data_IF_181414531113
#
_entry.id   IF_181414531113
#
_cell.length_a   1.000
_cell.length_b   1.000
_cell.length_c   1.000
_cell.angle_alpha   90.00
_cell.angle_beta   90.00
_cell.angle_gamma   90.00
#
_symmetry.space_group_name_H-M   'P 1'
#
loop_
_entity.id
_entity.type
_entity.pdbx_description
1 polymer ?
#
# COMPACT_ATOMS: atom_id res chain seq x y z
N UNK A 1 -15.79 23.98 -17.56
CA UNK A 1 -14.88 23.30 -18.03
C UNK A 1 -14.37 22.37 -17.30
N UNK A 2 -14.94 21.21 -17.66
CA UNK A 2 -14.12 20.06 -16.99
C UNK A 2 -12.44 19.76 -17.39
N UNK A 3 -11.59 20.22 -16.53
CA UNK A 3 -10.46 19.99 -17.28
C UNK A 3 -10.04 18.65 -17.17
N UNK A 4 -10.04 18.25 -18.36
CA UNK A 4 -9.91 16.70 -18.32
C UNK A 4 -8.43 16.43 -18.11
N UNK A 5 -8.23 16.32 -16.95
CA UNK A 5 -6.97 15.64 -16.17
C UNK A 5 -6.29 14.53 -17.10
N UNK A 6 -5.12 14.97 -17.73
CA UNK A 6 -4.41 14.01 -18.29
C UNK A 6 -3.71 12.72 -17.52
N UNK A 7 -3.86 11.86 -18.64
CA UNK A 7 -3.00 10.71 -18.25
C UNK A 7 -2.24 10.57 -16.76
N UNK A 8 -1.16 11.76 -17.35
CA UNK A 8 0.45 11.94 -16.56
C UNK A 8 -0.24 12.71 -14.96
N UNK A 9 -1.09 13.33 -15.03
CA UNK A 9 -1.56 14.07 -14.16
C UNK A 9 -2.34 12.98 -13.11
N UNK A 10 -3.26 12.47 -13.56
CA UNK A 10 -4.26 11.24 -13.14
C UNK A 10 -3.08 10.27 -12.18
N UNK A 11 -2.03 9.91 -13.09
CA UNK A 11 -1.05 9.18 -12.37
C UNK A 11 -0.13 9.66 -11.38
N UNK A 12 0.47 11.27 -11.26
CA UNK A 12 0.94 11.90 -10.37
C UNK A 12 0.08 11.55 -9.22
N UNK A 13 -1.43 12.11 -9.41
CA UNK A 13 -2.43 11.93 -8.06
C UNK A 13 -2.75 10.94 -7.77
N UNK A 14 -2.91 10.01 -8.27
CA UNK A 14 -2.48 8.28 -7.77
C UNK A 14 -1.20 7.80 -6.96
N UNK A 15 -0.27 8.74 -7.13
CA UNK A 15 1.01 8.45 -5.95
C UNK A 15 1.21 9.01 -5.29
N UNK A 16 0.55 10.12 -5.18
CA UNK A 16 0.59 11.67 -4.11
C UNK A 16 -0.35 10.60 -3.07
N UNK A 17 -1.56 10.36 -3.42
CA UNK A 17 -2.92 9.51 -2.69
C UNK A 17 -2.04 8.13 -1.86
N UNK A 18 -1.74 7.83 -2.79
CA UNK A 18 -1.09 6.72 -2.58
C UNK A 18 0.36 6.52 -1.11
N UNK A 19 1.24 7.90 -1.53
CA UNK A 19 2.32 7.64 -0.50
C UNK A 19 1.72 8.57 0.58
N UNK A 20 0.28 9.13 0.92
CA UNK A 20 -0.42 10.01 1.86
C UNK A 20 -0.69 8.59 2.73
N UNK A 21 -1.24 7.84 2.14
CA UNK A 21 -1.80 6.47 2.26
C UNK A 21 -0.78 5.80 2.78
N UNK A 22 0.99 5.48 2.63
CA UNK A 22 1.52 5.03 2.90
C UNK A 22 2.47 5.55 4.50
N UNK A 23 2.16 6.74 4.23
CA UNK A 23 2.97 7.81 4.90
C UNK A 23 2.09 7.46 6.25
N UNK A 24 0.72 7.55 6.43
CA UNK A 24 -0.03 7.18 7.46
C UNK A 24 -0.22 5.51 7.81
N UNK A 25 -0.18 4.94 7.09
CA UNK A 25 0.25 3.62 7.79
C UNK A 25 1.40 3.52 8.36
N UNK A 26 2.27 4.05 8.34
CA UNK A 26 3.78 4.38 8.60
C UNK A 26 3.28 4.96 10.44
N UNK A 27 2.93 6.05 10.25
CA UNK A 27 2.64 7.30 11.10
C UNK A 27 1.39 5.88 12.42
N UNK A 28 0.71 5.05 11.49
CA UNK A 28 -0.45 4.49 12.67
C UNK A 28 0.48 3.25 13.30
N UNK A 29 1.67 2.49 12.68
CA UNK A 29 1.95 1.64 13.25
C UNK A 29 3.03 1.89 14.48
N UNK A 30 3.80 3.36 13.70
CA UNK A 30 4.48 3.96 15.23
C UNK A 30 3.90 4.48 16.21
N UNK A 31 2.57 5.04 16.33
CA UNK A 31 1.56 5.55 17.71
C UNK A 31 1.17 4.24 18.70
N UNK A 32 0.64 3.21 17.18
CA UNK A 32 0.27 1.74 18.19
C UNK A 32 1.44 1.16 19.06
N UNK A 33 2.83 1.58 19.10
CA UNK A 33 3.60 0.60 19.69
C UNK A 33 3.96 -0.53 18.85
N UNK A 34 3.60 -0.46 17.69
CA UNK A 34 3.93 -2.06 16.74
C UNK A 34 5.61 -2.24 16.38
N UNK A 35 6.11 -2.96 16.09
CA UNK A 35 7.32 -3.73 16.17
C UNK A 35 7.87 -2.23 14.54
N UNK A 36 8.82 -1.71 15.07
CA UNK A 36 9.41 -0.61 14.27
C UNK A 36 9.61 -1.00 12.72
N UNK A 37 9.97 -2.12 12.42
CA UNK A 37 9.90 -3.26 11.48
C UNK A 37 8.46 -2.59 10.41
N UNK A 38 7.02 -2.56 10.89
CA UNK A 38 5.78 -2.63 10.33
C UNK A 38 6.26 -0.69 9.56
N UNK A 39 6.46 0.03 10.31
CA UNK A 39 6.83 0.91 10.51
C UNK A 39 7.37 1.43 8.93
N UNK A 40 8.99 1.02 9.12
CA UNK A 40 9.73 0.62 7.58
C UNK A 40 9.20 0.33 6.68
N UNK A 41 8.31 -1.00 6.62
CA UNK A 41 7.91 -1.77 5.73
C UNK A 41 6.84 -0.75 5.07
N UNK A 42 6.31 0.14 5.50
CA UNK A 42 5.43 1.26 4.97
C UNK A 42 6.17 2.54 5.10
N UNK A 43 7.12 2.65 5.51
CA UNK A 43 7.69 4.49 4.95
C UNK A 43 8.60 4.41 4.15
N UNK A 44 9.03 3.24 3.04
CA UNK A 44 9.63 2.94 2.07
C UNK A 44 8.87 3.22 0.74
N UNK A 45 8.06 2.16 0.57
CA UNK A 45 7.29 2.60 -0.43
C UNK A 45 6.49 3.99 -0.03
N UNK A 46 5.90 4.47 1.01
CA UNK A 46 5.75 6.14 1.16
C UNK A 46 6.61 7.11 0.34
N UNK A 47 7.74 6.89 0.26
CA UNK A 47 9.29 7.56 0.16
C UNK A 47 9.27 6.89 -1.74
N UNK A 48 9.49 6.16 -2.08
CA UNK A 48 9.37 6.07 -3.20
C UNK A 48 8.36 6.31 -3.84
N UNK A 49 7.32 6.21 -3.20
CA UNK A 49 5.56 6.20 -4.34
C UNK A 49 5.92 8.18 -4.56
N UNK A 50 6.13 9.35 -3.51
CA UNK A 50 6.34 10.34 -3.49
C UNK A 50 6.75 10.57 -4.36
N UNK A 51 8.02 10.21 -4.63
CA UNK A 51 9.19 10.27 -5.61
C UNK A 51 8.50 10.27 -7.07
N UNK A 52 8.02 9.39 -7.35
CA UNK A 52 7.16 9.01 -8.16
C UNK A 52 5.91 10.40 -8.58
N UNK A 53 5.33 10.95 -8.00
CA UNK A 53 4.29 11.60 -7.79
C UNK A 53 4.34 13.25 -8.32
N UNK A 54 6.17 13.05 -7.17
CA UNK A 54 6.71 14.34 -7.53
C UNK A 54 7.31 14.60 -9.19
N UNK A 55 8.20 13.63 -9.26
CA UNK A 55 8.76 13.50 -10.55
C UNK A 55 8.89 12.29 -11.13
N UNK A 56 8.04 12.00 -11.97
CA UNK A 56 7.44 10.73 -12.72
C UNK A 56 8.99 10.00 -13.32
N UNK A 57 10.04 10.69 -13.95
CA UNK A 57 10.94 10.48 -14.39
C UNK A 57 11.70 9.88 -13.02
N UNK A 58 11.85 9.84 -12.33
CA UNK A 58 12.64 8.70 -10.93
C UNK A 58 12.71 7.59 -11.42
N UNK A 59 11.14 7.06 -12.25
CA UNK A 59 11.32 5.72 -12.30
C UNK A 59 12.60 5.08 -13.11
N UNK A 60 13.00 5.84 -13.92
CA UNK A 60 14.33 5.74 -14.45
C UNK A 60 15.67 5.39 -13.72
N UNK A 61 15.32 6.07 -12.80
CA UNK A 61 17.10 6.37 -12.01
C UNK A 61 17.11 4.51 -11.33
N UNK A 62 18.95 4.15 -11.83
CA UNK A 62 19.06 2.76 -11.56
C UNK A 62 18.59 2.40 -10.04
N UNK A 63 18.80 3.66 -8.60
CA UNK A 63 18.93 3.40 -7.40
C UNK A 63 17.28 3.44 -7.00
N UNK A 64 16.42 4.17 -7.77
CA UNK A 64 15.65 4.12 -7.52
C UNK A 64 14.54 2.20 -7.65
N UNK A 65 14.90 2.19 -8.84
CA UNK A 65 14.67 0.54 -9.46
C UNK A 65 15.07 -0.46 -9.06
N UNK A 66 16.11 -0.82 -7.58
CA UNK A 66 17.17 -1.27 -7.27
C UNK A 66 15.94 -1.20 -5.68
N UNK A 67 16.24 -0.50 -5.47
CA UNK A 67 15.75 -0.09 -3.86
C UNK A 67 13.80 -0.78 -3.91
N UNK A 68 13.24 -0.33 -4.92
CA UNK A 68 11.92 -0.32 -5.57
C UNK A 68 12.02 -2.25 -5.39
N UNK A 69 13.01 -2.88 -6.57
CA UNK A 69 12.93 -4.38 -6.86
C UNK A 69 13.10 -4.86 -5.22
N UNK A 70 14.24 -4.44 -4.52
CA UNK A 70 14.44 -4.86 -3.03
C UNK A 70 13.29 -4.46 -2.20
N UNK A 71 12.97 -4.22 -2.35
CA UNK A 71 11.66 -3.84 -0.77
C UNK A 71 10.49 -4.76 -1.47
N UNK A 72 10.19 -4.91 -3.05
CA UNK A 72 9.33 -5.75 -3.42
C UNK A 72 9.87 -6.86 -3.52
N UNK A 73 10.74 -7.33 -3.60
CA UNK A 73 10.60 -9.18 -3.13
C UNK A 73 10.82 -9.09 -1.82
N UNK A 74 11.32 -8.33 -0.95
CA UNK A 74 11.08 -8.57 0.91
C UNK A 74 9.82 -8.77 1.04
N UNK A 75 8.63 -8.05 0.00
CA UNK A 75 7.18 -8.03 0.49
C UNK A 75 6.49 -9.39 0.37
N UNK A 76 6.91 -9.78 -1.13
CA UNK A 76 6.27 -11.16 -1.71
C UNK A 76 6.55 -12.29 -0.42
N UNK A 77 8.08 -12.35 -0.49
CA UNK A 77 8.27 -13.07 0.85
C UNK A 77 7.69 -13.13 2.23
N UNK A 78 7.77 -11.84 2.03
CA UNK A 78 6.70 -11.30 3.49
C UNK A 78 5.09 -12.06 3.25
N UNK A 79 4.56 -11.54 2.44
CA UNK A 79 3.14 -12.43 1.62
C UNK A 79 2.89 -13.54 1.92
N UNK A 80 4.45 -14.13 1.38
CA UNK A 80 4.07 -16.12 1.46
C UNK A 80 4.17 -16.52 2.86
N UNK A 81 5.35 -15.92 3.67
CA UNK A 81 5.29 -16.35 4.94
C UNK A 81 3.95 -16.17 6.06
N UNK A 82 3.65 -14.84 5.72
CA UNK A 82 2.30 -15.02 6.55
C UNK A 82 0.95 -15.08 5.89
N UNK A 83 0.87 -15.70 4.60
CA UNK A 83 -0.33 -16.49 4.35
C UNK A 83 -0.01 -18.02 4.89
N UNK A 84 1.03 -18.42 4.61
CA UNK A 84 1.28 -19.71 5.07
C UNK A 84 0.96 -20.09 6.09
N UNK A 85 1.42 -19.14 7.40
CA UNK A 85 1.04 -19.23 8.74
C UNK A 85 -0.23 -18.74 9.00
N UNK A 86 -1.02 -17.77 8.16
CA UNK A 86 -2.72 -17.71 8.60
C UNK A 86 -3.42 -19.12 8.12
N UNK A 87 -2.57 -19.87 6.90
CA UNK A 87 -3.34 -20.73 6.62
C UNK A 87 -2.93 -22.12 7.41
N UNK A 88 -2.31 -22.40 8.48
CA UNK A 88 -1.60 -22.98 9.18
C UNK A 88 -2.10 -22.83 10.82
N UNK A 89 -2.59 -21.52 10.93
CA UNK A 89 -2.53 -21.18 12.28
C UNK A 89 -4.20 -20.63 12.66
N UNK A 90 -4.71 -19.89 11.76
CA UNK A 90 -5.96 -19.24 11.78
C UNK A 90 -7.09 -20.06 11.97
N UNK A 91 -7.83 -19.30 12.86
CA UNK A 91 -8.99 -20.04 13.57
C UNK A 91 -10.41 -19.16 13.47
N UNK A 92 -10.86 -18.85 12.43
CA UNK A 92 -11.62 -17.99 11.90
C UNK A 92 -11.72 -17.05 11.02
N UNK A 93 -12.29 -15.89 11.24
CA UNK A 93 -11.98 -14.55 9.70
C UNK A 93 -10.19 -14.35 9.87
N UNK A 94 -9.63 -14.11 8.71
CA UNK A 94 -8.37 -13.48 8.80
C UNK A 94 -9.01 -12.26 8.53
N UNK A 95 -9.48 -11.47 8.22
CA UNK A 95 -9.48 -9.89 8.39
C UNK A 95 -9.74 -9.99 9.68
N UNK A 96 -10.09 -10.56 10.98
CA UNK A 96 -10.25 -10.17 12.27
C UNK A 96 -8.76 -10.19 13.07
N UNK A 97 -8.02 -11.29 12.39
CA UNK A 97 -6.39 -11.12 12.59
C UNK A 97 -5.50 -9.84 12.46
N UNK A 98 -4.69 -9.89 13.08
CA UNK A 98 -4.23 -8.84 13.23
C UNK A 98 -2.75 -9.41 11.60
N UNK A 99 -2.41 -10.32 11.71
CA UNK A 99 -1.88 -10.62 10.59
C UNK A 99 -2.70 -10.77 9.47
N UNK A 100 -3.45 -10.87 8.84
CA UNK A 100 -4.65 -10.67 8.01
C UNK A 100 -4.50 -9.46 7.63
N UNK A 101 -4.39 -8.47 8.21
CA UNK A 101 -3.95 -6.90 7.64
C UNK A 101 -2.85 -6.77 7.45
N UNK A 102 -2.23 -7.17 7.72
CA UNK A 102 -0.27 -6.90 7.48
C UNK A 102 -0.49 -7.73 6.37
N UNK A 103 -0.93 -8.68 5.95
CA UNK A 103 -0.83 -9.73 4.38
C UNK A 103 -1.43 -8.95 3.61
N UNK A 104 -2.50 -8.37 4.13
CA UNK A 104 -3.19 -7.46 3.09
C UNK A 104 -2.29 -6.20 3.00
N UNK A 105 -1.86 -5.44 3.63
CA UNK A 105 -0.91 -4.23 3.57
C UNK A 105 0.15 -4.80 3.08
N UNK A 106 0.95 -5.78 2.56
CA UNK A 106 2.01 -5.89 2.46
C UNK A 106 1.62 -6.31 0.74
N UNK A 107 -0.02 -6.94 0.23
CA UNK A 107 -0.20 -7.58 -1.09
C UNK A 107 -0.21 -5.91 -1.54
N UNK A 108 -1.20 -4.93 -1.13
CA UNK A 108 -1.28 -3.57 -1.44
C UNK A 108 -0.36 -3.02 -1.78
N UNK A 109 1.15 -3.05 -1.33
CA UNK A 109 2.10 -2.48 -1.12
C UNK A 109 3.07 -3.32 -2.63
N UNK A 110 3.00 -4.30 -2.64
CA UNK A 110 3.35 -4.77 -3.67
C UNK A 110 2.94 -4.81 -5.31
N UNK A 111 1.80 -4.61 -5.19
CA UNK A 111 0.84 -4.91 -6.39
C UNK A 111 1.39 -3.16 -6.79
N UNK A 112 1.32 -1.97 -5.93
CA UNK A 112 1.75 -0.46 -6.60
C UNK A 112 2.97 -0.22 -6.53
N UNK A 113 3.57 -1.26 -6.21
CA UNK A 113 4.97 -0.78 -6.47
C UNK A 113 5.43 -1.46 -7.82
N UNK A 114 4.78 -2.66 -8.03
CA UNK A 114 5.01 -3.56 -9.11
C UNK A 114 4.06 -2.74 -10.60
N UNK A 115 3.43 -1.50 -10.24
CA UNK A 115 2.69 -0.99 -10.98
C UNK A 115 3.61 0.61 -11.49
N UNK A 116 4.45 0.73 -10.23
CA UNK A 116 5.27 2.00 -10.56
C UNK A 116 6.89 1.40 -11.52
N UNK A 117 6.61 0.44 -11.08
CA UNK A 117 7.98 -0.13 -11.52
C UNK A 117 7.59 -0.95 -13.19
N UNK A 118 6.59 -1.02 -13.62
CA UNK A 118 5.70 -1.07 -14.73
C UNK A 118 5.80 0.18 -15.85
N UNK A 119 5.81 0.87 -14.96
CA UNK A 119 5.29 2.82 -15.62
C UNK A 119 6.62 2.84 -16.65
N UNK A 120 8.01 2.42 -15.76
CA UNK A 120 9.19 2.49 -16.85
C UNK A 120 8.88 2.52 -17.86
N UNK A 121 8.80 1.17 -18.28
CA UNK A 121 8.91 0.11 -19.11
C UNK A 121 7.74 0.66 -20.57
N UNK A 122 6.88 1.34 -20.55
CA UNK A 122 6.30 1.51 -21.39
C UNK A 122 4.88 2.41 -20.72
N UNK A 123 4.50 3.22 -22.01
CA UNK A 123 3.68 4.85 -21.77
C UNK A 123 2.52 4.24 -20.99
N UNK A 124 1.73 5.14 -20.02
CA UNK A 124 0.75 4.71 -19.55
C UNK A 124 -0.68 4.22 -20.11
N UNK A 125 -0.96 3.29 -20.43
CA UNK A 125 -1.91 2.61 -21.32
C UNK A 125 -3.44 2.53 -20.57
N UNK A 126 -4.32 2.65 -21.08
CA UNK A 126 -5.56 2.62 -20.73
C UNK A 126 -6.27 1.69 -19.09
N UNK A 127 -5.63 0.67 -19.16
CA UNK A 127 -5.97 -0.66 -18.80
C UNK A 127 -4.81 0.02 -17.31
N UNK A 128 -3.46 0.48 -17.81
CA UNK A 128 -2.66 0.26 -16.43
C UNK A 128 -3.11 1.24 -15.61
N UNK A 129 -3.40 2.51 -16.02
CA UNK A 129 -4.40 3.69 -15.38
C UNK A 129 -5.23 3.34 -14.45
N UNK A 130 -6.33 2.64 -15.38
CA UNK A 130 -7.56 2.28 -14.49
C UNK A 130 -7.27 1.94 -13.19
N UNK A 131 -6.15 0.40 -13.57
CA UNK A 131 -5.61 -0.20 -12.47
C UNK A 131 -5.44 0.28 -11.02
N UNK A 132 -4.21 1.43 -11.72
CA UNK A 132 -3.84 2.42 -11.02
C UNK A 132 -5.02 3.30 -9.74
N UNK A 133 -5.65 3.66 -10.59
CA UNK A 133 -7.28 4.33 -9.81
C UNK A 133 -7.58 3.06 -9.09
N UNK A 134 -7.83 1.97 -9.58
CA UNK A 134 -8.71 1.25 -8.56
C UNK A 134 -8.07 0.89 -7.13
N UNK A 135 -6.42 0.77 -7.69
CA UNK A 135 -5.75 0.22 -6.19
C UNK A 135 -5.69 1.26 -5.41
N UNK A 136 -5.58 2.52 -5.98
CA UNK A 136 -5.42 3.50 -4.66
C UNK A 136 -6.53 4.45 -4.33
N UNK A 137 -7.56 4.27 -4.79
CA UNK A 137 -9.07 4.49 -3.74
C UNK A 137 -9.31 2.91 -3.06
N UNK A 138 -8.62 1.80 -3.31
CA UNK A 138 -9.07 0.92 -2.73
C UNK A 138 -9.08 1.13 -1.08
N UNK A 139 -7.56 1.33 -0.84
CA UNK A 139 -7.34 1.27 0.40
C UNK A 139 -8.36 2.03 1.00
N UNK A 140 -8.96 3.69 0.51
CA UNK A 140 -9.31 4.33 1.04
C UNK A 140 -11.03 4.34 1.60
N UNK A 141 -11.40 3.48 0.44
CA UNK A 141 -12.53 2.88 0.38
C UNK A 141 -12.76 1.75 1.65
N UNK A 142 -11.86 1.10 1.43
CA UNK A 142 -11.92 -0.16 2.66
C UNK A 142 -11.92 0.30 4.08
N UNK A 143 -11.14 1.62 4.10
CA UNK A 143 -11.12 2.31 5.49
C UNK A 143 -12.38 2.87 5.80
N UNK A 144 -12.67 3.51 4.88
CA UNK A 144 -14.25 4.05 5.25
C UNK A 144 -15.19 3.26 5.41
N UNK A 145 -15.02 2.14 4.59
CA UNK A 145 -15.85 0.75 5.15
C UNK A 145 -16.11 0.62 6.49
N UNK A 146 -14.91 0.02 6.90
CA UNK A 146 -14.66 -0.02 8.51
C UNK A 146 -15.11 0.40 9.59
N UNK A 147 -14.64 2.02 8.96
CA UNK A 147 -14.81 2.95 9.61
C UNK A 147 -16.22 3.35 9.97
N UNK A 148 -17.06 3.12 9.57
CA UNK A 148 -18.93 3.40 9.07
C UNK A 148 -19.06 1.89 10.01
N UNK A 149 -18.43 0.97 9.86
CA UNK A 149 -18.94 -0.67 10.22
C UNK A 149 -18.78 -0.28 11.29
N UNK A 150 -19.39 -0.34 12.76
CA UNK A 150 -19.00 -0.57 14.13
C UNK A 150 -18.32 -1.88 14.76
N UNK A 151 -19.47 -2.63 14.16
CA UNK A 151 -19.23 -3.88 14.60
C UNK A 151 -17.73 -4.64 14.02
N UNK A 152 -17.27 -4.03 12.80
CA UNK A 152 -15.63 -4.72 12.40
C UNK A 152 -14.83 -3.69 13.10
N UNK A 153 -15.07 -2.61 13.71
CA UNK A 153 -14.63 -2.08 14.95
C UNK A 153 -14.09 -2.68 16.08
N UNK A 154 -15.29 -2.91 16.23
CA UNK A 154 -15.42 -3.94 17.61
C UNK A 154 -14.79 -5.15 17.79
N UNK A 155 -14.28 -5.91 17.24
CA UNK A 155 -13.68 -6.92 16.44
C UNK A 155 -11.87 -7.00 16.14
N UNK A 156 -11.72 -5.62 16.21
CA UNK A 156 -10.24 -5.92 15.75
C UNK A 156 -9.59 -5.80 16.97
N UNK A 157 -8.01 -6.33 16.47
CA UNK A 157 -6.78 -7.06 17.87
C UNK A 157 -6.70 -5.65 19.08
N UNK A 158 -6.79 -5.58 20.03
CA UNK A 158 -6.04 -4.99 21.06
C UNK A 158 -4.78 -4.15 20.87
N UNK A 159 -3.78 -4.70 20.62
CA UNK A 159 -2.61 -3.77 20.43
C UNK A 159 -2.37 -3.36 19.89
N UNK A 160 -3.00 -2.95 18.61
CA UNK A 160 -3.54 -1.80 17.45
C UNK A 160 -4.30 -1.45 17.40
N UNK A 161 -5.80 -1.13 18.33
CA UNK A 161 -6.57 -0.66 18.76
C UNK A 161 -6.89 0.48 19.05
N UNK A 162 -5.71 0.94 19.70
CA UNK A 162 -6.44 2.60 20.41
C UNK A 162 -5.70 3.58 19.14
N UNK A 163 -5.53 3.25 18.34
CA UNK A 163 -4.95 4.49 17.13
C UNK A 163 -5.95 4.74 15.88
N UNK A 164 -6.91 4.65 15.86
CA UNK A 164 -8.21 4.61 14.89
C UNK A 164 -9.16 5.61 15.50
#
# INVERSE_FOLDING_TARGET
MAARLSAASLWRLCNLLMAAFFGLAAAVQVRAGCPGRWAVVYLVPAALTLLVGINPSVTDNGVWRSLCDLHSAGCVVGTFVLACFLFAYAQGNILHEEEGRELFGLVIITMWMSLCRSSAKSPLGGIRLTAAVVVALFPFVSWLYIYMNKEMRASWPTHCKTVI
#
